data_IF_967403354753
#
_entry.id   IF_967403354753
#
_cell.length_a   1.000
_cell.length_b   1.000
_cell.length_c   1.000
_cell.angle_alpha   90.00
_cell.angle_beta   90.00
_cell.angle_gamma   90.00
#
_symmetry.space_group_name_H-M   'P 1'
#
loop_
_entity.id
_entity.type
_entity.pdbx_description
1 polymer ?
#
# COMPACT_ATOMS: atom_id res chain seq x y z
N UNK A 1 2.06 28.56 -9.04
CA UNK A 1 1.68 27.31 -8.79
C UNK A 1 -0.15 27.31 -8.80
N UNK A 2 -0.58 27.04 -10.27
CA UNK A 2 -1.69 27.42 -10.58
C UNK A 2 -3.10 27.28 -9.83
N UNK A 3 -3.01 25.79 -9.06
CA UNK A 3 -4.15 25.42 -8.35
C UNK A 3 -3.58 25.19 -6.83
N UNK A 4 -4.15 24.99 -5.89
CA UNK A 4 -3.67 24.90 -4.53
C UNK A 4 -4.95 24.08 -3.62
N UNK A 5 -4.38 22.82 -3.53
CA UNK A 5 -5.77 22.73 -2.34
C UNK A 5 -5.66 23.33 -0.90
N UNK A 6 -6.68 23.48 -0.11
CA UNK A 6 -6.45 24.18 0.74
C UNK A 6 -7.67 23.39 2.23
N UNK A 7 -7.51 23.43 3.28
CA UNK A 7 -7.88 22.58 4.23
C UNK A 7 -8.30 23.61 5.58
N UNK A 8 -9.32 23.96 6.08
CA UNK A 8 -9.49 24.49 6.65
C UNK A 8 -9.39 23.85 8.55
N UNK A 9 -9.18 22.49 8.76
CA UNK A 9 -8.80 21.46 9.62
C UNK A 9 -7.63 20.55 9.49
N UNK A 10 -7.39 19.98 10.63
CA UNK A 10 -6.37 18.71 10.29
C UNK A 10 -6.85 17.43 9.87
N UNK A 11 -5.74 16.96 9.18
CA UNK A 11 -6.64 15.61 8.38
C UNK A 11 -5.82 14.75 9.51
N UNK A 12 -7.09 14.01 10.05
CA UNK A 12 -7.05 12.77 11.04
C UNK A 12 -7.24 11.82 10.94
N UNK A 13 -7.52 10.98 9.50
CA UNK A 13 -7.37 9.77 8.36
C UNK A 13 -6.06 9.65 7.98
N UNK A 14 -5.66 8.38 7.52
CA UNK A 14 -5.06 8.28 6.34
C UNK A 14 -5.23 8.25 5.14
N UNK A 15 -6.70 7.66 5.36
CA UNK A 15 -7.38 7.93 3.43
C UNK A 15 -8.05 9.52 3.19
N UNK A 16 -7.48 10.04 3.83
CA UNK A 16 -8.15 11.42 3.61
C UNK A 16 -6.36 12.18 3.38
N UNK A 17 -5.48 11.68 3.30
CA UNK A 17 -4.30 12.45 3.14
C UNK A 17 -3.93 13.08 2.21
N UNK A 18 -2.50 14.13 2.07
CA UNK A 18 -2.17 14.42 0.75
C UNK A 18 -1.42 13.59 0.34
N UNK A 19 -1.59 13.10 -0.94
CA UNK A 19 -0.22 12.34 -1.41
C UNK A 19 0.50 13.54 -2.20
N UNK A 20 2.08 13.12 -2.08
CA UNK A 20 3.29 14.18 -2.87
C UNK A 20 3.65 12.67 -3.13
N UNK A 21 4.78 12.46 -4.09
CA UNK A 21 5.67 11.64 -4.56
C UNK A 21 6.67 12.27 -6.01
N UNK A 22 7.72 11.54 -6.11
CA UNK A 22 8.42 11.52 -7.70
C UNK A 22 8.48 10.60 -8.38
N UNK A 23 7.42 9.65 -8.41
CA UNK A 23 7.41 8.43 -9.11
C UNK A 23 8.07 7.25 -8.70
N UNK A 24 9.07 7.24 -7.97
CA UNK A 24 9.61 6.59 -6.93
C UNK A 24 9.24 6.33 -5.72
N UNK A 25 9.15 7.05 -4.83
CA UNK A 25 8.80 7.72 -3.68
C UNK A 25 7.79 8.47 -3.65
N UNK A 26 6.81 7.54 -2.16
CA UNK A 26 5.46 8.68 -2.59
C UNK A 26 5.31 8.92 -1.00
N UNK A 27 4.61 9.67 -0.06
CA UNK A 27 3.81 10.17 0.78
C UNK A 27 2.56 10.59 1.34
N UNK A 28 1.97 10.12 2.11
CA UNK A 28 0.91 10.15 2.52
C UNK A 28 0.98 11.68 3.81
N UNK A 29 0.82 12.51 3.47
CA UNK A 29 1.20 13.68 4.53
C UNK A 29 -0.44 14.08 5.27
N UNK A 30 -0.67 14.12 6.65
CA UNK A 30 -1.37 14.04 8.02
C UNK A 30 -1.09 14.19 9.04
N UNK A 31 -2.17 14.48 9.50
CA UNK A 31 -1.95 14.73 10.82
C UNK A 31 -2.28 16.13 11.41
N UNK A 32 -2.43 16.30 12.81
CA UNK A 32 -2.29 17.93 13.42
C UNK A 32 -0.98 19.17 14.55
N UNK A 33 -1.26 19.70 15.22
CA UNK A 33 -0.36 20.35 15.41
C UNK A 33 0.12 19.38 16.33
N UNK A 34 0.05 18.63 17.03
CA UNK A 34 0.76 17.79 17.87
C UNK A 34 1.48 16.69 17.74
N UNK A 35 1.02 16.20 16.51
CA UNK A 35 2.07 15.63 15.42
C UNK A 35 1.71 15.54 13.76
N UNK A 36 2.73 15.69 12.91
CA UNK A 36 2.87 15.91 11.59
C UNK A 36 3.45 14.08 11.10
N UNK A 37 2.52 13.67 10.43
CA UNK A 37 3.12 11.98 9.95
C UNK A 37 3.09 12.27 8.43
N UNK A 38 4.08 11.40 8.36
CA UNK A 38 3.82 10.80 6.51
C UNK A 38 3.74 9.65 6.56
N UNK A 39 3.04 8.82 5.97
CA UNK A 39 2.92 7.31 5.24
C UNK A 39 3.81 7.28 4.40
N UNK A 40 5.00 6.21 4.27
CA UNK A 40 5.91 6.27 3.34
C UNK A 40 5.76 5.36 2.32
N UNK A 41 6.17 5.33 1.10
CA UNK A 41 5.76 4.53 0.36
C UNK A 41 7.07 4.82 -0.54
N UNK A 42 7.11 3.00 -1.25
CA UNK A 42 8.27 2.94 -2.41
C UNK A 42 7.82 1.94 -3.35
N UNK A 43 7.93 2.48 -4.45
CA UNK A 43 7.24 1.29 -5.89
C UNK A 43 7.83 -0.19 -5.96
N UNK A 44 9.23 -0.18 -5.84
CA UNK A 44 9.79 -1.68 -5.77
C UNK A 44 10.05 -2.16 -4.53
N UNK A 45 9.06 -1.69 -3.29
CA UNK A 45 8.77 -2.78 -1.97
C UNK A 45 6.99 -3.65 -1.79
N UNK A 46 7.43 -4.59 -2.71
CA UNK A 46 7.19 -5.83 -2.73
C UNK A 46 6.93 -7.37 -2.27
N UNK A 47 6.24 -8.11 -1.45
CA UNK A 47 6.29 -9.45 -1.45
C UNK A 47 6.81 -10.07 -2.91
N UNK A 48 7.31 -11.22 -2.48
CA UNK A 48 8.13 -11.97 -3.61
C UNK A 48 7.86 -13.05 -2.99
N UNK A 49 7.02 -13.80 -2.36
CA UNK A 49 6.19 -15.00 -2.18
C UNK A 49 6.24 -15.68 -3.16
N UNK A 50 6.31 -16.75 -3.72
CA UNK A 50 5.66 -17.49 -4.59
C UNK A 50 4.31 -17.79 -4.20
N UNK A 51 3.36 -17.40 -5.01
CA UNK A 51 1.92 -17.49 -4.88
C UNK A 51 2.08 -19.14 -4.38
N UNK A 52 0.81 -19.90 -3.78
CA UNK A 52 0.67 -21.37 -3.09
C UNK A 52 0.09 -21.72 -4.83
N UNK A 53 1.05 -22.95 -4.94
CA UNK A 53 0.45 -24.34 -5.87
C UNK A 53 0.67 -23.70 -7.38
N UNK A 54 1.16 -23.22 -7.79
CA UNK A 54 2.04 -22.42 -8.66
C UNK A 54 3.53 -22.99 -9.31
N UNK A 55 3.76 -23.41 -8.38
CA UNK A 55 5.13 -23.66 -8.28
C UNK A 55 5.27 -25.31 -8.61
N UNK A 56 4.13 -25.83 -9.31
CA UNK A 56 3.80 -27.52 -10.25
C UNK A 56 4.17 -27.42 -10.83
N UNK A 57 5.12 -28.52 -11.62
CA UNK A 57 5.73 -28.70 -12.87
C UNK A 57 4.36 -28.52 -13.92
N UNK A 58 3.65 -29.23 -13.98
CA UNK A 58 2.49 -29.30 -14.58
C UNK A 58 1.75 -27.71 -14.56
N UNK A 59 1.83 -27.02 -14.11
CA UNK A 59 1.44 -25.45 -13.92
C UNK A 59 1.84 -24.93 -15.00
N UNK A 60 2.11 -25.06 -16.63
CA UNK A 60 2.56 -24.61 -17.29
C UNK A 60 1.02 -24.25 -18.61
N UNK A 61 1.16 -23.22 -19.38
CA UNK A 61 0.25 -23.01 -20.55
C UNK A 61 -0.13 -24.03 -21.66
N UNK A 62 1.22 -25.06 -21.62
CA UNK A 62 0.74 -26.31 -22.69
C UNK A 62 -0.22 -27.00 -22.25
N UNK A 63 -0.36 -27.59 -20.73
CA UNK A 63 -1.44 -28.34 -19.48
C UNK A 63 -2.76 -27.83 -20.01
N UNK A 64 -2.79 -26.42 -19.85
CA UNK A 64 -3.79 -25.51 -19.60
C UNK A 64 -4.20 -25.57 -20.96
N UNK A 65 -3.90 -25.33 -22.27
CA UNK A 65 -3.98 -25.75 -23.44
C UNK A 65 -4.76 -27.15 -24.48
N UNK A 66 -3.90 -28.17 -23.28
CA UNK A 66 -4.26 -29.41 -23.67
C UNK A 66 -6.02 -29.83 -22.76
N UNK A 67 -5.83 -29.65 -21.68
CA UNK A 67 -7.10 -29.43 -20.78
C UNK A 67 -8.27 -28.78 -21.35
N UNK A 68 -8.13 -27.46 -21.98
CA UNK A 68 -9.11 -26.53 -22.82
C UNK A 68 -9.72 -27.56 -23.69
N UNK A 69 -8.70 -27.83 -24.90
CA UNK A 69 -8.72 -29.25 -25.71
C UNK A 69 -10.06 -30.10 -25.89
N UNK A 70 -9.71 -31.18 -24.52
CA UNK A 70 -10.18 -31.98 -24.15
C UNK A 70 -11.08 -31.95 -23.29
N UNK A 71 -11.85 -30.51 -23.11
CA UNK A 71 -13.16 -30.32 -22.41
C UNK A 71 -13.00 -30.47 -20.89
N UNK A 72 -11.90 -30.53 -20.76
CA UNK A 72 -11.93 -30.56 -19.00
C UNK A 72 -12.14 -29.75 -18.10
N UNK A 73 -13.14 -28.82 -18.31
CA UNK A 73 -13.15 -27.14 -17.25
C UNK A 73 -13.32 -27.51 -15.85
N UNK A 74 -13.86 -28.71 -15.27
CA UNK A 74 -13.29 -29.00 -14.28
C UNK A 74 -12.06 -29.05 -13.26
N UNK A 75 -11.04 -29.81 -14.61
CA UNK A 75 -9.27 -29.86 -13.55
C UNK A 75 -9.23 -28.37 -13.80
N UNK A 76 -9.57 -27.35 -14.95
CA UNK A 76 -8.84 -26.39 -15.33
C UNK A 76 -9.23 -25.61 -14.00
N UNK A 77 -9.95 -25.62 -13.25
CA UNK A 77 -10.91 -24.56 -12.23
C UNK A 77 -10.25 -25.01 -11.01
N UNK A 78 -9.87 -26.46 -10.89
CA UNK A 78 -9.22 -27.11 -9.57
C UNK A 78 -7.63 -26.35 -9.54
N UNK A 79 -6.89 -26.35 -10.91
CA UNK A 79 -5.74 -26.40 -10.91
C UNK A 79 -5.08 -25.74 -11.33
N UNK A 80 -5.91 -24.53 -11.91
CA UNK A 80 -5.73 -23.16 -12.24
C UNK A 80 -6.20 -22.19 -11.81
N UNK A 81 -7.10 -22.42 -11.30
CA UNK A 81 -8.27 -21.29 -10.38
C UNK A 81 -8.43 -20.80 -9.34
N UNK A 82 -8.44 -22.43 -9.01
CA UNK A 82 -7.71 -22.43 -7.26
C UNK A 82 -7.07 -22.01 -6.26
N UNK A 83 -5.58 -21.97 -6.86
CA UNK A 83 -4.93 -21.16 -6.36
C UNK A 83 -5.03 -19.65 -6.25
N UNK A 84 -6.03 -18.73 -7.00
CA UNK A 84 -6.65 -17.29 -7.17
C UNK A 84 -7.32 -17.33 -5.55
N UNK A 85 -7.63 -18.44 -4.67
CA UNK A 85 -8.41 -18.47 -3.28
C UNK A 85 -7.25 -18.31 -2.36
N UNK A 86 -6.07 -18.48 -2.91
CA UNK A 86 -4.65 -18.87 -1.45
C UNK A 86 -4.01 -16.75 -1.68
N UNK A 87 -3.41 -16.82 -0.66
CA UNK A 87 -2.64 -15.25 -0.67
C UNK A 87 -1.86 -15.17 -1.76
N UNK A 88 -1.94 -14.29 -2.62
CA UNK A 88 -0.56 -13.57 -3.21
C UNK A 88 -0.25 -12.85 -2.77
N UNK A 89 0.94 -12.30 -3.83
CA UNK A 89 2.28 -11.41 -3.25
C UNK A 89 1.69 -9.69 -3.50
N UNK A 90 1.47 -9.03 -2.57
CA UNK A 90 0.95 -7.77 -2.17
C UNK A 90 2.23 -6.48 -1.96
N UNK A 91 1.85 -5.60 -3.12
CA UNK A 91 2.46 -4.52 -2.22
C UNK A 91 2.60 -4.15 -0.74
N UNK A 92 4.07 -3.65 -0.25
CA UNK A 92 3.91 -3.58 0.97
C UNK A 92 4.09 -2.20 1.30
N UNK A 93 3.59 -1.81 2.19
CA UNK A 93 3.65 -0.16 2.86
C UNK A 93 5.54 0.52 3.35
N UNK A 94 6.28 0.79 2.77
CA UNK A 94 7.56 1.34 3.66
C UNK A 94 7.28 1.66 4.83
N UNK A 95 6.56 2.07 5.51
CA UNK A 95 6.62 2.58 6.81
C UNK A 95 5.86 4.22 7.43
N UNK A 96 6.40 4.30 8.43
CA UNK A 96 5.89 5.90 8.82
C UNK A 96 7.06 6.71 9.30
N UNK A 97 7.19 8.11 9.10
CA UNK A 97 7.81 9.26 10.07
C UNK A 97 6.98 9.70 10.96
N UNK A 98 6.77 9.78 12.06
CA UNK A 98 5.81 10.79 12.84
C UNK A 98 6.81 12.21 13.15
N UNK A 99 6.46 13.71 13.29
CA UNK A 99 7.30 14.33 13.74
C UNK A 99 6.47 14.95 15.23
N UNK A 100 6.23 14.30 16.50
CA UNK A 100 5.95 14.81 17.22
C UNK A 100 6.03 16.46 17.81
N UNK A 101 5.12 17.24 18.12
CA UNK A 101 5.62 19.08 18.49
C UNK A 101 5.60 18.32 20.05
N UNK A 102 6.20 19.13 21.01
CA UNK A 102 5.59 19.04 22.29
C UNK A 102 5.79 21.03 22.28
N UNK A 103 4.24 20.77 23.20
CA UNK A 103 4.05 22.20 23.22
C UNK A 103 4.83 23.00 24.57
N UNK A 104 5.92 23.33 24.93
CA UNK A 104 6.10 24.19 25.66
C UNK A 104 5.36 25.44 25.70
N UNK A 105 4.55 25.38 27.11
CA UNK A 105 3.88 26.45 27.25
C UNK A 105 5.02 27.14 27.88
N UNK A 106 5.50 28.14 26.92
CA UNK A 106 6.11 29.45 27.46
C UNK A 106 5.27 30.50 28.17
N UNK A 107 5.48 30.00 29.58
CA UNK A 107 4.28 30.86 30.73
C UNK A 107 5.22 32.12 30.04
N UNK A 108 4.65 33.27 29.56
CA UNK A 108 5.32 34.23 29.89
C UNK A 108 5.12 35.06 31.21
N UNK A 109 5.96 34.58 31.98
CA UNK A 109 6.00 35.66 33.47
C UNK A 109 5.77 36.75 33.15
N UNK A 110 4.57 37.20 33.65
CA UNK A 110 4.31 38.96 33.66
C UNK A 110 5.55 39.67 33.72
N UNK A 111 6.25 40.38 32.87
CA UNK A 111 7.50 41.29 33.45
C UNK A 111 6.50 42.52 33.87
N UNK A 112 6.40 43.11 35.04
CA UNK A 112 5.81 44.24 35.51
C UNK A 112 6.61 45.21 35.19
#
# INVERSE_FOLDING_TARGET
>A
MKYRLKFEKSITRWDEAIPLGNGRIGSLVWGGPSALRFSLDRTDIWDRSTPMYTEREDFTYANLVKLAKDGKTGEIREFFDAPYQCPTPTKLPSGKLIFVFRMEIMCVRNWI
#
